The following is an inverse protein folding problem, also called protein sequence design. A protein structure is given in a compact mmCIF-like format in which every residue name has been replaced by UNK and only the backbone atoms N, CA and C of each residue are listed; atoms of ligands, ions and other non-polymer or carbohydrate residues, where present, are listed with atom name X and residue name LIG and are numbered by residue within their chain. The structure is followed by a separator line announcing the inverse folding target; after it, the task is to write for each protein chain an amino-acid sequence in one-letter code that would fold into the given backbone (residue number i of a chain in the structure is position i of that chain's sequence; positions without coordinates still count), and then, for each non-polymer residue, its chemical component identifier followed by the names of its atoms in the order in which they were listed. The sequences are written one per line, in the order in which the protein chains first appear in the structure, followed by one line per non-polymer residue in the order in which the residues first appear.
data_IF_504145906355
#
_entry.id   IF_504145906355
#
_cell.length_a   1.000
_cell.length_b   1.000
_cell.length_c   1.000
_cell.angle_alpha   90.00
_cell.angle_beta   90.00
_cell.angle_gamma   90.00
#
_symmetry.space_group_name_H-M   'P 1'
#
loop_
_entity.id
_entity.type
_entity.pdbx_description
1 polymer ?
#
# COMPACT_ATOMS: atom_id res chain seq x y z
N UNK A 1 24.88 0.03 -6.95
CA UNK A 1 24.50 1.45 -5.91
C UNK A 1 23.36 2.06 -6.43
N UNK A 2 22.35 2.18 -5.73
CA UNK A 2 20.88 2.91 -6.06
C UNK A 2 21.14 4.20 -6.17
N UNK A 3 20.86 4.44 -7.46
CA UNK A 3 20.95 5.79 -8.25
C UNK A 3 19.87 6.69 -6.99
N UNK A 4 20.27 7.20 -5.48
CA UNK A 4 19.65 8.37 -5.20
C UNK A 4 19.86 9.59 -5.93
N UNK A 5 18.19 9.81 -6.59
CA UNK A 5 17.53 10.72 -7.21
C UNK A 5 17.73 11.92 -6.34
N UNK A 6 18.82 13.01 -6.76
CA UNK A 6 18.91 14.62 -5.91
C UNK A 6 17.78 15.00 -5.85
N UNK A 7 17.24 14.82 -4.38
CA UNK A 7 15.73 15.63 -4.12
C UNK A 7 15.69 16.86 -4.66
N UNK A 8 13.99 16.55 -5.12
CA UNK A 8 13.77 17.08 -6.34
C UNK A 8 12.61 18.78 -5.21
N UNK A 9 13.28 19.62 -5.83
CA UNK A 9 12.41 21.10 -4.80
C UNK A 9 10.21 21.12 -5.38
N UNK A 10 10.07 20.13 -5.83
CA UNK A 10 9.02 19.96 -6.26
C UNK A 10 8.50 18.96 -5.49
N UNK A 11 9.20 17.86 -4.92
CA UNK A 11 8.54 16.76 -3.76
C UNK A 11 8.11 17.40 -3.09
N UNK A 12 6.56 17.44 -2.63
CA UNK A 12 5.94 17.57 -1.43
C UNK A 12 6.13 16.89 0.11
N UNK A 13 6.83 15.73 -0.18
CA UNK A 13 7.00 14.49 0.08
C UNK A 13 8.01 14.53 1.66
N UNK A 14 9.23 15.36 0.82
CA UNK A 14 10.62 15.47 1.76
C UNK A 14 10.27 16.94 2.52
N UNK A 15 11.42 16.66 3.23
CA UNK A 15 11.07 18.29 4.39
C UNK A 15 11.26 19.62 3.27
N UNK A 16 10.48 20.60 4.40
CA UNK A 16 10.69 21.96 3.57
C UNK A 16 12.10 22.51 3.31
N UNK A 17 13.20 21.86 4.38
CA UNK A 17 15.07 22.21 4.34
C UNK A 17 15.18 21.48 3.00
N UNK A 18 15.22 20.27 2.77
CA UNK A 18 15.54 19.81 1.41
C UNK A 18 15.08 20.16 0.31
N UNK A 19 13.99 20.94 0.10
CA UNK A 19 13.37 21.66 -1.33
C UNK A 19 14.04 22.84 -1.27
N UNK A 20 14.18 23.38 -0.28
CA UNK A 20 15.23 25.04 -0.09
C UNK A 20 16.70 24.70 -0.46
N UNK A 21 17.25 23.56 -0.02
CA UNK A 21 19.16 22.87 -0.63
C UNK A 21 19.14 22.64 -1.85
N UNK A 22 17.85 22.18 -2.19
CA UNK A 22 17.79 21.52 -3.78
C UNK A 22 17.46 22.88 -4.95
N UNK A 23 16.90 23.63 -4.50
CA UNK A 23 17.19 25.20 -5.04
C UNK A 23 18.59 26.03 -4.78
N UNK A 24 18.97 25.41 -3.58
CA UNK A 24 20.18 26.01 -3.39
C UNK A 24 21.38 25.86 -4.00
N UNK A 25 21.40 24.51 -4.38
CA UNK A 25 22.23 23.49 -5.23
C UNK A 25 21.90 24.26 -6.97
N UNK A 26 20.63 24.29 -7.20
CA UNK A 26 20.11 25.16 -8.57
C UNK A 26 21.02 26.41 -8.88
N UNK A 27 21.00 26.89 -8.20
CA UNK A 27 21.60 28.17 -7.58
C UNK A 27 22.75 28.73 -7.51
N UNK A 28 23.50 27.46 -7.41
CA UNK A 28 25.34 27.34 -7.05
C UNK A 28 25.63 26.85 -8.20
N UNK A 29 24.75 25.89 -9.21
CA UNK A 29 25.33 25.73 -10.38
C UNK A 29 25.48 26.13 -11.46
N UNK A 30 26.73 26.98 -11.66
CA UNK A 30 27.22 28.20 -12.66
C UNK A 30 28.66 27.62 -12.96
N UNK A 31 28.85 28.07 -13.87
CA UNK A 31 31.02 27.35 -13.99
C UNK A 31 30.99 28.68 -14.91
N UNK A 32 32.71 29.15 -14.61
CA UNK A 32 33.32 30.10 -15.37
C UNK A 32 33.54 29.52 -16.56
N UNK A 33 33.84 30.30 -18.08
CA UNK A 33 34.69 30.01 -18.87
C UNK A 33 35.98 30.62 -18.92
N UNK A 34 37.18 30.81 -18.47
CA UNK A 34 38.21 31.37 -18.99
C UNK A 34 38.48 32.14 -20.09
N UNK A 35 38.02 31.61 -21.32
CA UNK A 35 37.93 32.10 -22.58
C UNK A 35 37.14 33.38 -22.90
N UNK A 36 36.23 33.48 -22.00
CA UNK A 36 35.01 34.38 -22.03
C UNK A 36 35.83 35.96 -21.53
N UNK A 37 35.95 37.27 -21.26
CA UNK A 37 36.11 38.08 -20.41
C UNK A 37 35.60 38.48 -19.13
N UNK A 38 36.30 38.50 -17.85
CA UNK A 38 34.91 39.32 -17.17
C UNK A 38 33.69 40.00 -17.22
N UNK A 39 34.57 41.33 -17.84
CA UNK A 39 33.37 42.00 -18.45
C UNK A 39 32.19 41.45 -18.82
N UNK A 40 31.89 40.38 -19.81
CA UNK A 40 30.71 39.96 -19.99
C UNK A 40 30.23 39.77 -18.94
N UNK A 41 30.83 38.31 -17.88
CA UNK A 41 29.49 38.63 -16.77
C UNK A 41 29.18 39.33 -16.39
N UNK A 42 29.85 40.53 -15.90
CA UNK A 42 28.75 41.67 -14.89
C UNK A 42 28.04 42.25 -15.56
N UNK A 43 27.78 42.13 -17.38
CA UNK A 43 27.07 42.23 -18.31
C UNK A 43 26.00 41.39 -17.67
N UNK A 44 26.17 39.84 -17.78
CA UNK A 44 25.21 39.18 -17.58
C UNK A 44 24.37 39.17 -16.05
N UNK A 45 24.84 39.54 -15.22
CA UNK A 45 25.01 39.78 -13.95
C UNK A 45 23.84 41.01 -13.56
N UNK A 46 23.87 41.95 -14.32
CA UNK A 46 22.75 42.83 -14.96
C UNK A 46 21.38 42.40 -14.97
N UNK A 47 21.65 41.35 -15.77
CA UNK A 47 20.23 40.96 -16.52
C UNK A 47 19.99 39.32 -15.78
N UNK A 48 20.91 39.10 -15.08
CA UNK A 48 20.12 37.97 -13.94
C UNK A 48 19.48 38.89 -12.69
N UNK A 49 20.05 39.28 -12.11
CA UNK A 49 19.55 40.71 -11.14
C UNK A 49 17.99 41.21 -11.70
N UNK A 50 17.55 41.36 -12.88
CA UNK A 50 16.63 42.00 -13.23
C UNK A 50 15.58 40.81 -13.23
N UNK A 51 15.95 39.60 -13.59
CA UNK A 51 15.33 38.71 -13.94
C UNK A 51 14.91 38.30 -12.70
N UNK A 52 15.42 38.41 -11.65
CA UNK A 52 15.14 37.94 -10.44
C UNK A 52 14.52 39.13 -9.64
N UNK A 53 14.29 40.16 -9.94
CA UNK A 53 13.14 40.86 -9.78
C UNK A 53 12.16 40.61 -10.48
N UNK A 54 11.98 40.59 -11.61
CA UNK A 54 11.06 40.28 -12.28
C UNK A 54 9.88 38.94 -11.97
N UNK A 55 10.85 37.79 -11.23
CA UNK A 55 10.10 36.52 -10.93
C UNK A 55 9.34 36.73 -9.33
N UNK A 56 10.07 37.84 -8.72
CA UNK A 56 9.40 38.28 -7.38
C UNK A 56 8.13 39.01 -7.86
N UNK A 57 8.10 39.92 -8.84
CA UNK A 57 7.05 40.76 -8.91
C UNK A 57 5.90 39.43 -8.95
N UNK A 58 6.15 38.93 -9.81
CA UNK A 58 5.27 37.90 -10.51
C UNK A 58 5.24 36.76 -9.32
N UNK A 59 5.49 36.61 -7.90
CA UNK A 59 5.80 35.83 -7.30
C UNK A 59 5.94 34.36 -7.19
N UNK A 60 6.47 34.30 -8.53
CA UNK A 60 7.67 33.42 -8.25
C UNK A 60 8.91 32.86 -7.65
N UNK A 61 8.70 32.66 -6.17
CA UNK A 61 9.48 32.77 -5.11
C UNK A 61 11.23 31.83 -5.61
N UNK A 62 10.74 30.45 -5.89
CA UNK A 62 11.34 29.36 -6.51
C UNK A 62 12.54 29.79 -7.46
N UNK A 63 11.81 30.54 -8.73
CA UNK A 63 13.04 30.97 -9.58
C UNK A 63 13.24 32.20 -9.00
N UNK A 64 12.95 33.31 -8.50
CA UNK A 64 13.85 34.61 -7.67
C UNK A 64 14.93 33.67 -6.77
N UNK A 65 14.82 33.33 -5.65
CA UNK A 65 15.70 32.86 -4.81
C UNK A 65 16.58 32.17 -5.81
N UNK A 66 16.46 31.30 -7.37
CA UNK A 66 17.78 30.64 -7.69
C UNK A 66 18.37 31.36 -8.49
N UNK A 67 17.78 32.76 -9.41
CA UNK A 67 18.74 33.72 -10.02
C UNK A 67 19.72 34.74 -8.83
N UNK A 68 18.87 34.85 -7.92
CA UNK A 68 19.59 35.73 -6.50
C UNK A 68 20.98 34.94 -6.41
N UNK A 69 20.45 33.44 -5.80
CA UNK A 69 21.67 32.64 -5.24
C UNK A 69 22.95 32.47 -6.67
N UNK A 70 22.24 32.24 -7.82
CA UNK A 70 23.48 32.29 -9.19
C UNK A 70 23.92 33.61 -9.06
N UNK A 71 23.40 34.90 -8.99
CA UNK A 71 24.11 36.09 -9.19
C UNK A 71 25.02 36.42 -8.06
N UNK A 72 24.65 35.56 -6.41
CA UNK A 72 25.70 35.48 -5.57
C UNK A 72 26.60 34.58 -5.72
N UNK A 73 26.32 33.67 -6.15
CA UNK A 73 27.70 32.84 -6.16
C UNK A 73 28.48 32.58 -7.80
N UNK A 74 27.66 33.37 -8.57
CA UNK A 74 28.61 33.96 -10.14
C UNK A 74 29.69 35.27 -9.11
N UNK A 75 29.12 35.95 -8.32
CA UNK A 75 30.42 37.03 -8.04
C UNK A 75 30.83 36.93 -7.22
N UNK A 76 30.46 36.69 -5.57
CA UNK A 76 31.03 36.03 -4.78
C UNK A 76 32.48 35.05 -5.16
N UNK A 77 32.06 33.70 -5.84
CA UNK A 77 32.91 32.99 -5.47
C UNK A 77 33.80 32.40 -7.02
N UNK A 78 32.43 32.64 -7.88
CA UNK A 78 33.45 31.66 -8.71
C UNK A 78 33.81 33.10 -9.93
N UNK A 79 34.21 34.26 -10.17
CA UNK A 79 34.23 35.29 -11.39
C UNK A 79 35.82 35.92 -10.26
N UNK A 80 35.52 36.14 -8.93
CA UNK A 80 37.02 36.54 -8.42
C UNK A 80 37.55 35.56 -9.08
N UNK A 81 37.61 34.10 -9.11
CA UNK A 81 38.68 33.35 -9.74
C UNK A 81 39.39 33.60 -10.90
N UNK A 82 38.83 33.84 -11.67
CA UNK A 82 39.07 34.02 -13.32
C UNK A 82 40.61 34.54 -13.31
N UNK A 83 41.02 34.53 -14.56
CA UNK A 83 42.39 35.26 -14.77
C UNK A 83 42.78 36.51 -14.96
N UNK A 84 41.38 36.88 -15.48
CA UNK A 84 41.84 38.15 -15.94
C UNK A 84 40.98 39.13 -14.97
N UNK A 85 40.44 38.31 -13.79
CA UNK A 85 39.69 39.36 -13.08
C UNK A 85 40.01 40.62 -12.59
N UNK A 86 41.14 40.66 -11.87
CA UNK A 86 41.78 41.64 -11.19
C UNK A 86 42.35 42.94 -12.44
N UNK A 87 42.51 42.75 -13.74
CA UNK A 87 42.71 43.71 -14.76
C UNK A 87 41.44 44.12 -15.03
N UNK A 88 40.30 43.68 -14.59
CA UNK A 88 39.00 44.37 -15.44
C UNK A 88 38.55 45.39 -14.32
N UNK A 89 38.33 46.46 -14.97
CA UNK A 89 38.19 47.46 -14.33
C UNK A 89 36.86 48.48 -14.79
N UNK A 90 35.76 48.15 -13.95
CA UNK A 90 34.60 48.50 -15.30
C UNK A 90 33.76 48.68 -14.57
N UNK A 91 32.73 50.51 -14.70
CA UNK A 91 31.61 50.89 -14.30
C UNK A 91 31.04 49.53 -13.17
N UNK A 92 30.03 49.08 -14.23
CA UNK A 92 29.27 47.11 -14.07
C UNK A 92 29.35 46.96 -12.36
N UNK A 93 31.42 46.80 -12.39
CA UNK A 93 31.51 46.03 -11.26
C UNK A 93 31.47 46.75 -9.22
N UNK A 94 31.31 48.22 -9.85
CA UNK A 94 30.47 48.98 -8.61
C UNK A 94 28.93 49.07 -8.11
N UNK A 95 28.34 48.64 -9.16
CA UNK A 95 27.22 48.45 -9.62
C UNK A 95 26.69 47.01 -8.83
N UNK A 96 26.97 46.33 -9.54
CA UNK A 96 27.10 44.98 -8.89
C UNK A 96 27.39 44.48 -7.29
N UNK A 97 28.79 45.07 -6.73
CA UNK A 97 28.99 45.11 -5.77
C UNK A 97 27.74 45.81 -4.84
N UNK A 98 27.31 46.93 -5.07
CA UNK A 98 26.12 47.59 -4.33
C UNK A 98 25.17 46.51 -4.37
N UNK A 99 24.53 46.09 -5.38
CA UNK A 99 23.41 45.30 -5.51
C UNK A 99 23.42 43.70 -4.39
N UNK A 100 24.67 43.07 -5.05
CA UNK A 100 25.09 42.43 -3.31
C UNK A 100 24.24 42.86 -2.47
N UNK A 101 24.77 43.66 -2.18
CA UNK A 101 24.81 44.11 -0.57
C UNK A 101 23.64 44.54 -0.45
N UNK A 102 22.97 45.36 -1.23
CA UNK A 102 21.91 46.11 -0.62
C UNK A 102 20.59 45.03 -1.62
N UNK A 103 20.57 44.54 -1.92
CA UNK A 103 19.87 43.63 -2.74
C UNK A 103 19.86 42.12 -2.05
N UNK A 104 21.27 41.60 -3.41
CA UNK A 104 20.82 40.24 -3.50
C UNK A 104 20.46 39.36 -1.83
N UNK A 105 21.82 39.85 -1.25
CA UNK A 105 21.59 38.82 0.04
C UNK A 105 20.56 39.41 0.75
N UNK A 106 19.33 40.76 0.85
CA UNK A 106 18.73 41.11 1.97
C UNK A 106 17.40 40.18 1.22
N UNK A 107 17.38 40.13 -0.02
CA UNK A 107 16.40 39.05 -0.63
C UNK A 107 16.05 37.72 -0.87
N UNK A 108 17.33 37.48 -1.14
CA UNK A 108 17.71 35.61 -0.63
C UNK A 108 17.02 35.27 0.91
N UNK A 109 17.66 35.88 2.00
CA UNK A 109 17.09 35.84 3.03
C UNK A 109 15.73 36.05 3.52
N UNK A 110 15.16 36.43 2.24
CA UNK A 110 13.75 37.11 2.50
C UNK A 110 13.15 35.68 1.96
N UNK A 111 13.32 35.51 1.12
CA UNK A 111 13.00 34.39 -0.28
C UNK A 111 13.36 33.21 0.46
N UNK A 112 14.07 32.65 0.83
CA UNK A 112 14.86 31.74 2.20
C UNK A 112 13.27 31.59 3.03
N UNK A 113 13.35 32.21 3.75
CA UNK A 113 12.01 32.09 5.03
C UNK A 113 10.30 32.01 4.41
N UNK A 114 10.22 32.97 2.97
CA UNK A 114 9.07 32.55 2.55
C UNK A 114 8.79 31.53 1.56
N UNK A 115 9.78 30.55 0.77
CA UNK A 115 9.75 29.77 0.62
C UNK A 115 10.06 28.48 1.52
N UNK A 116 10.37 28.25 2.64
CA UNK A 116 10.32 27.74 4.02
C UNK A 116 9.12 27.75 4.38
N UNK A 117 8.33 28.77 4.75
CA UNK A 117 6.90 28.91 5.37
C UNK A 117 6.13 28.66 4.20
N UNK A 118 6.24 28.44 2.73
CA UNK A 118 5.11 27.82 1.70
C UNK A 118 5.18 26.73 1.54
N UNK A 119 6.41 25.64 2.08
CA UNK A 119 6.75 24.45 1.61
C UNK A 119 6.56 24.00 3.20
N UNK A 120 6.55 24.35 4.55
CA UNK A 120 6.10 24.06 5.97
C UNK A 120 4.32 23.82 5.66
N UNK A 121 3.40 24.48 4.85
CA UNK A 121 2.33 24.38 4.49
C UNK A 121 2.18 23.23 4.00
N UNK A 122 2.89 23.29 3.17
CA UNK A 122 2.60 21.97 1.89
C UNK A 122 2.90 20.34 2.57
N UNK A 123 3.93 20.78 3.41
CA UNK A 123 4.30 19.46 3.92
C UNK A 123 3.42 18.78 5.27
N UNK A 124 3.20 20.05 5.86
CA UNK A 124 2.01 19.80 7.10
C UNK A 124 0.50 19.09 5.86
N UNK A 125 0.32 19.87 5.57
CA UNK A 125 -0.92 19.19 4.37
C UNK A 125 -1.22 17.94 4.05
N UNK A 126 0.27 17.44 3.19
CA UNK A 126 0.68 16.29 2.84
C UNK A 126 0.70 15.10 4.13
N UNK A 127 1.25 15.51 5.19
CA UNK A 127 1.63 14.58 6.32
C UNK A 127 0.16 14.24 7.05
N UNK A 128 -0.93 14.95 7.15
CA UNK A 128 -2.15 15.56 7.57
C UNK A 128 -2.84 14.19 6.82
N UNK A 129 -3.15 14.27 5.46
CA UNK A 129 -3.73 14.07 4.47
C UNK A 129 -2.94 11.72 4.28
N UNK A 130 -1.79 11.84 4.52
CA UNK A 130 -0.91 10.60 4.71
C UNK A 130 -1.61 9.94 6.01
N UNK A 131 -1.71 10.88 7.53
CA UNK A 131 -1.80 10.34 8.42
C UNK A 131 -3.48 9.88 8.52
N UNK A 132 -4.97 10.66 7.51
CA UNK A 132 -5.98 9.70 7.39
C UNK A 132 -6.15 8.76 6.96
N UNK A 133 -5.10 8.67 5.71
CA UNK A 133 -5.36 7.97 4.83
C UNK A 133 -5.00 6.36 5.58
N UNK A 134 -3.91 7.09 6.28
CA UNK A 134 -3.46 5.75 7.00
C UNK A 134 -5.13 5.29 8.00
N UNK A 135 -5.11 6.01 8.46
CA UNK A 135 -6.27 5.69 10.06
C UNK A 135 -7.78 5.24 9.21
N UNK A 136 -7.93 5.69 8.03
CA UNK A 136 -9.01 4.94 7.42
C UNK A 136 -8.71 3.63 6.38
N UNK A 137 -7.26 3.40 6.09
CA UNK A 137 -6.95 1.99 5.89
C UNK A 137 -7.51 0.85 7.29
N UNK A 138 -6.32 1.42 8.42
CA UNK A 138 -6.56 0.56 9.29
C UNK A 138 -8.38 0.11 10.10
N UNK A 139 -9.13 1.27 9.98
CA UNK A 139 -10.59 1.32 10.15
C UNK A 139 -11.15 0.20 9.41
N UNK A 140 -10.99 0.29 8.19
CA UNK A 140 -11.26 -0.54 7.10
C UNK A 140 -10.79 -1.95 7.06
N UNK A 141 -9.57 -2.43 7.19
CA UNK A 141 -8.63 -3.60 7.92
C UNK A 141 -9.72 -4.23 9.23
N UNK A 142 -9.87 -3.70 10.29
CA UNK A 142 -10.30 -3.87 11.49
C UNK A 142 -11.99 -4.46 11.04
N UNK A 143 -12.73 -3.39 10.47
CA UNK A 143 -14.48 -3.66 10.01
C UNK A 143 -14.33 -5.28 9.23
N UNK A 144 -13.16 -5.27 8.42
CA UNK A 144 -13.12 -6.18 7.60
C UNK A 144 -13.05 -7.74 8.48
N UNK A 145 -12.25 -7.66 9.17
CA UNK A 145 -12.22 -8.57 10.23
C UNK A 145 -12.56 -9.14 11.18
N UNK A 146 -13.93 -7.91 11.48
CA UNK A 146 -15.46 -8.45 12.57
C UNK A 146 -16.07 -9.08 11.52
N UNK A 147 -16.85 -8.69 9.73
CA UNK A 147 -17.33 -9.28 9.34
C UNK A 147 -16.90 -10.82 8.95
N UNK A 148 -15.65 -10.99 8.95
CA UNK A 148 -15.13 -12.18 8.71
C UNK A 148 -15.47 -13.74 9.73
N UNK A 149 -15.06 -12.58 11.32
CA UNK A 149 -15.55 -13.24 12.46
C UNK A 149 -16.93 -13.96 12.42
N UNK A 150 -17.76 -12.48 11.99
CA UNK A 150 -19.27 -12.72 12.23
C UNK A 150 -19.84 -13.59 11.44
N UNK A 151 -19.33 -13.72 10.18
CA UNK A 151 -19.18 -14.61 9.54
C UNK A 151 -18.88 -16.40 9.77
N UNK A 152 -17.82 -16.30 10.02
CA UNK A 152 -17.59 -17.92 10.63
C UNK A 152 -18.58 -17.92 11.57
N UNK A 153 -18.74 -17.16 12.40
CA UNK A 153 -19.78 -17.81 13.96
C UNK A 153 -20.73 -18.03 13.12
N UNK A 154 -21.64 -17.63 12.46
CA UNK A 154 -22.80 -17.65 11.67
C UNK A 154 -23.02 -19.29 11.02
N UNK A 155 -21.43 -19.10 10.13
CA UNK A 155 -21.53 -20.61 9.35
C UNK A 155 -21.16 -21.56 10.53
N UNK A 156 -20.58 -21.86 11.65
CA UNK A 156 -20.51 -22.48 12.82
C UNK A 156 -21.79 -23.09 13.27
N UNK A 157 -22.30 -21.71 13.85
CA UNK A 157 -23.78 -22.21 14.54
C UNK A 157 -24.93 -22.79 13.44
N UNK A 158 -24.84 -22.47 12.16
CA UNK A 158 -26.00 -23.05 10.84
C UNK A 158 -25.79 -24.50 11.29
N UNK A 159 -24.07 -25.08 11.15
CA UNK A 159 -23.46 -26.52 10.97
C UNK A 159 -24.07 -27.24 11.85
N UNK A 160 -23.99 -26.25 13.38
CA UNK A 160 -24.11 -27.05 14.52
C UNK A 160 -25.64 -27.35 14.44
N UNK A 161 -26.62 -26.26 13.82
CA UNK A 161 -28.13 -26.38 14.13
C UNK A 161 -28.06 -27.26 12.84
N UNK A 162 -28.11 -27.89 12.01
CA UNK A 162 -27.83 -29.24 10.81
C UNK A 162 -27.38 -30.44 11.68
N UNK A 163 -26.39 -30.39 12.87
CA UNK A 163 -25.89 -31.85 12.85
C UNK A 163 -26.59 -32.42 14.14
N UNK A 164 -27.67 -30.94 15.20
CA UNK A 164 -28.61 -31.19 15.76
C UNK A 164 -30.02 -31.92 15.50
N UNK A 165 -29.94 -30.97 14.27
CA UNK A 165 -31.64 -31.42 13.58
C UNK A 165 -31.42 -33.12 13.14
N UNK A 166 -30.15 -33.51 12.31
CA UNK A 166 -30.34 -34.68 12.08
C UNK A 166 -30.11 -35.43 12.93
N UNK A 167 -29.39 -35.21 14.27
CA UNK A 167 -29.60 -36.41 15.64
C UNK A 167 -30.88 -36.62 16.15
N UNK A 168 -31.54 -35.56 15.91
CA UNK A 168 -33.03 -35.17 16.38
C UNK A 168 -34.34 -36.24 15.37
N UNK A 169 -34.28 -36.44 14.18
CA UNK A 169 -34.67 -37.47 13.43
C UNK A 169 -33.43 -38.59 14.12
N UNK A 170 -32.95 -39.03 13.95
CA UNK A 170 -32.24 -40.16 14.25
C UNK A 170 -32.62 -40.57 15.71
N UNK A 171 -32.86 -40.27 16.79
CA UNK A 171 -33.18 -40.34 17.82
C UNK A 171 -35.19 -40.35 17.69
N UNK A 172 -35.49 -39.48 16.71
CA UNK A 172 -36.71 -40.00 16.88
C UNK A 172 -37.61 -41.14 15.95
N UNK A 173 -36.35 -41.47 15.41
CA UNK A 173 -36.63 -42.92 14.30
C UNK A 173 -36.28 -44.30 15.51
N UNK A 174 -35.73 -43.98 16.53
CA UNK A 174 -35.03 -45.21 16.95
C UNK A 174 -36.32 -45.22 18.19
N UNK A 175 -37.12 -44.04 18.82
CA UNK A 175 -37.90 -43.97 19.61
C UNK A 175 -39.39 -44.83 19.38
N UNK A 176 -39.78 -44.49 17.75
CA UNK A 176 -40.67 -45.25 17.14
C UNK A 176 -40.54 -46.40 16.73
N UNK A 177 -39.14 -46.76 16.82
CA UNK A 177 -38.59 -48.42 16.63
C UNK A 177 -38.63 -48.73 17.69
N UNK A 178 -38.95 -48.83 19.30
CA UNK A 178 -39.07 -48.87 20.19
C UNK A 178 -40.56 -48.86 20.73
N UNK A 179 -40.87 -48.03 20.47
CA UNK A 179 -42.91 -48.00 20.74
C UNK A 179 -43.56 -49.26 19.99
N UNK A 180 -42.92 -49.47 18.72
CA UNK A 180 -43.06 -50.35 18.13
C UNK A 180 -42.47 -51.81 18.32
N UNK A 181 -41.60 -51.80 18.52
CA UNK A 181 -41.56 -52.88 19.45
C UNK A 181 -42.22 -53.46 20.72
N UNK A 182 -42.02 -52.52 21.89
CA UNK A 182 -43.21 -53.06 22.79
C UNK A 182 -44.32 -52.81 22.95
N UNK A 183 -45.14 -52.41 21.37
CA UNK A 183 -46.57 -52.42 21.29
C UNK A 183 -46.42 -54.24 20.59
N UNK A 184 -45.72 -54.55 19.73
CA UNK A 184 -45.64 -55.60 19.29
C UNK A 184 -45.83 -57.22 20.54
N UNK A 185 -44.53 -56.42 21.91
CA UNK A 185 -44.57 -57.25 23.05
C UNK A 185 -45.45 -57.68 23.56
N UNK A 186 -46.35 -56.23 23.94
CA UNK A 186 -47.67 -56.21 24.71
C UNK A 186 -48.94 -57.19 23.66
N UNK A 187 -49.26 -57.13 22.50
CA UNK A 187 -50.10 -57.67 21.61
C UNK A 187 -49.47 -59.38 21.26
N UNK A 188 -48.51 -59.82 21.74
CA UNK A 188 -47.73 -60.75 21.62
C UNK A 188 -48.34 -61.47 23.24
N UNK A 189 -48.15 -61.11 24.14
CA UNK A 189 -48.27 -61.31 26.05
C UNK A 189 -49.99 -61.39 25.95
N UNK A 190 -51.17 -60.04 25.19
CA UNK A 190 -52.41 -60.63 25.28
C UNK A 190 -52.89 -61.93 24.06
N UNK A 191 -52.42 -62.33 23.49
CA UNK A 191 -52.41 -63.54 22.68
C UNK A 191 -51.80 -64.59 23.20
N UNK A 192 -50.69 -64.74 24.23
CA UNK A 192 -50.69 -65.94 25.03
C UNK A 192 -51.19 -66.50 26.16
N UNK A 193 -52.19 -65.53 27.05
CA UNK A 193 -53.28 -65.63 27.55
C UNK A 193 -54.79 -66.64 27.33
N UNK A 194 -54.38 -67.46 26.13
CA UNK A 194 -55.67 -68.38 25.68
C UNK A 194 -55.57 -68.97 24.62
N UNK A 195 -53.87 -69.69 25.14
CA UNK A 195 -53.98 -71.33 24.44
C UNK A 195 -52.63 -72.06 25.33
N UNK A 196 -53.92 -72.79 26.44
CA UNK A 196 -53.30 -73.88 26.80
C UNK A 196 -53.01 -75.25 26.39
N UNK A 197 -51.40 -76.17 26.51
CA UNK A 197 -51.05 -77.12 26.46
C UNK A 197 -50.63 -77.78 25.14
N UNK A 198 -49.52 -77.33 24.20
CA UNK A 198 -48.70 -79.09 23.80
C UNK A 198 -47.61 -78.97 23.42
N UNK A 199 -46.41 -79.66 23.66
CA UNK A 199 -45.61 -80.09 23.82
C UNK A 199 -44.34 -80.14 22.59
N UNK A 200 -42.98 -79.87 23.07
CA UNK A 200 -41.85 -81.33 22.08
C UNK A 200 -41.61 -80.41 21.01
N UNK A 201 -39.99 -80.43 21.13
CA UNK A 201 -38.59 -80.24 20.18
C UNK A 201 -38.68 -79.65 19.20
N UNK A 202 -36.99 -79.09 18.96
CA UNK A 202 -36.13 -79.65 18.11
C UNK A 202 -35.25 -78.47 17.93
N UNK A 203 -33.71 -79.03 17.94
CA UNK A 203 -32.69 -78.14 17.79
C UNK A 203 -32.11 -77.55 16.51
N UNK A 204 -31.45 -76.52 16.02
CA UNK A 204 -31.03 -76.22 15.47
C UNK A 204 -29.82 -74.37 15.64
N UNK A 205 -28.91 -75.30 15.44
CA UNK A 205 -27.70 -74.22 15.43
C UNK A 205 -27.92 -73.82 13.80
N UNK A 206 -27.00 -72.30 13.49
CA UNK A 206 -26.28 -71.78 12.63
C UNK A 206 -25.03 -71.45 12.92
N UNK A 207 -23.93 -72.05 12.70
CA UNK A 207 -22.55 -70.96 12.59
C UNK A 207 -22.23 -70.03 12.49
N UNK A 208 -21.23 -69.37 12.70
CA UNK A 208 -20.13 -68.13 13.45
C UNK A 208 -19.32 -68.39 11.59
N UNK A 209 -19.30 -66.97 11.10
CA UNK A 209 -18.09 -66.61 10.23
C UNK A 209 -17.72 -65.32 10.83
N UNK A 210 -16.67 -64.84 11.60
CA UNK A 210 -15.87 -64.80 11.76
C UNK A 210 -15.10 -63.50 10.34
N UNK A 211 -14.50 -62.38 10.30
CA UNK A 211 -13.02 -62.45 11.25
C UNK A 211 -13.32 -60.63 11.14
N UNK A 212 -12.82 -60.27 12.30
CA UNK A 212 -11.69 -59.61 13.03
C UNK A 212 -10.72 -58.56 12.24
N UNK A 213 -10.44 -57.78 12.45
CA UNK A 213 -9.99 -57.48 14.09
C UNK A 213 -9.02 -56.27 13.91
N UNK A 214 -8.54 -55.78 15.20
CA UNK A 214 -7.78 -54.81 15.91
C UNK A 214 -7.38 -53.28 15.21
N UNK A 215 -8.08 -52.46 16.27
CA UNK A 215 -7.16 -51.26 16.34
C UNK A 215 -5.64 -52.00 17.10
N UNK A 216 -4.87 -51.30 16.94
CA UNK A 216 -3.64 -50.52 18.26
C UNK A 216 -2.51 -49.51 17.55
N UNK A 217 -2.28 -48.95 18.27
CA UNK A 217 -0.96 -47.61 18.20
C UNK A 217 -0.24 -48.17 17.41
N UNK A 218 1.38 -47.64 16.77
CA UNK A 218 1.93 -46.79 17.43
C UNK A 218 3.03 -45.79 16.06
N UNK A 219 3.07 -44.81 16.47
CA UNK A 219 4.86 -44.18 16.59
C UNK A 219 5.72 -44.47 15.41
N UNK A 220 5.90 -43.09 15.42
CA UNK A 220 7.08 -42.16 14.77
C UNK A 220 8.13 -43.15 13.74
N UNK A 221 8.66 -42.42 12.25
CA UNK A 221 9.32 -41.65 11.84
C UNK A 221 9.99 -40.95 10.61
N UNK A 222 10.16 -39.22 10.45
CA UNK A 222 10.51 -38.41 9.64
C UNK A 222 10.87 -39.31 8.05
N UNK A 223 10.87 -38.33 7.29
CA UNK A 223 11.65 -38.48 5.78
C UNK A 223 11.28 -38.00 4.64
N UNK A 224 11.46 -36.29 4.76
CA UNK A 224 11.58 -35.43 3.57
C UNK A 224 10.96 -36.22 1.90
N UNK A 225 10.54 -34.55 1.31
CA UNK A 225 11.23 -35.06 0.09
C UNK A 225 9.86 -35.03 -1.38
N UNK A 226 9.82 -34.08 -1.98
CA UNK A 226 9.49 -34.04 -3.46
C UNK A 226 8.04 -33.96 -3.99
N UNK A 227 7.95 -32.52 -4.70
CA UNK A 227 7.28 -31.86 -5.49
C UNK A 227 6.18 -32.61 -6.60
N UNK A 228 5.66 -31.58 -7.22
CA UNK A 228 4.44 -32.49 -8.50
C UNK A 228 3.50 -32.68 -7.89
N UNK A 229 2.11 -32.43 -7.97
CA UNK A 229 1.74 -31.36 -9.50
C UNK A 229 0.13 -31.83 -9.73
N UNK A 230 -0.46 -31.17 -10.38
CA UNK A 230 -1.83 -31.34 -11.33
C UNK A 230 -3.14 -30.96 -9.78
N UNK A 231 -3.53 -29.35 -10.82
CA UNK A 231 -5.16 -29.31 -9.73
C UNK A 231 -5.73 -29.88 -11.19
N UNK A 232 -7.17 -30.00 -11.19
CA UNK A 232 -7.89 -30.73 -11.90
C UNK A 232 -8.63 -29.26 -12.65
N UNK A 233 -9.31 -29.30 -13.93
CA UNK A 233 -9.62 -28.52 -14.75
C UNK A 233 -10.97 -27.76 -14.62
N UNK A 234 -11.30 -27.25 -15.24
CA UNK A 234 -12.55 -26.24 -15.51
C UNK A 234 -12.55 -25.91 -17.00
N UNK A 235 -13.64 -26.80 -17.48
CA UNK A 235 -13.89 -26.78 -19.40
C UNK A 235 -14.68 -25.63 -19.40
N UNK A 236 -14.60 -24.95 -20.37
CA UNK A 236 -16.01 -24.11 -21.18
C UNK A 236 -16.53 -22.60 -20.90
N UNK A 237 -16.28 -21.80 -21.45
CA UNK A 237 -16.53 -21.46 -22.81
C UNK A 237 -16.40 -19.82 -22.78
N UNK A 238 -15.69 -20.11 -24.52
CA UNK A 238 -15.26 -18.73 -25.55
C UNK A 238 -16.21 -17.23 -25.28
N UNK A 239 -15.11 -16.32 -25.28
CA UNK A 239 -15.53 -15.38 -26.15
C UNK A 239 -15.46 -15.35 -27.50
N UNK A 240 -16.26 -14.16 -28.39
CA UNK A 240 -15.87 -12.48 -28.63
C UNK A 240 -16.60 -12.06 -29.43
N UNK A 241 -17.41 -10.47 -28.61
CA UNK A 241 -17.71 -9.79 -29.65
C UNK A 241 -17.15 -8.38 -29.56
N UNK A 242 -16.50 -7.49 -30.84
CA UNK A 242 -16.40 -6.22 -30.51
C UNK A 242 -17.41 -5.56 -31.91
N UNK A 243 -17.62 -4.46 -31.20
CA UNK A 243 -18.43 -3.73 -32.26
C UNK A 243 -17.45 -2.02 -32.42
N UNK A 244 -17.33 -1.45 -33.77
CA UNK A 244 -16.88 -0.87 -34.22
C UNK A 244 -17.40 0.34 -34.15
N UNK A 245 -17.73 1.74 -32.90
CA UNK A 245 -18.37 2.81 -33.13
C UNK A 245 -17.50 3.86 -33.36
N UNK A 246 -16.74 4.50 -34.43
CA UNK A 246 -15.96 5.51 -35.29
C UNK A 246 -17.08 6.71 -35.43
N UNK A 247 -17.58 7.93 -34.68
CA UNK A 247 -17.68 9.32 -35.30
C UNK A 247 -16.91 10.26 -35.21
N UNK A 248 -16.43 11.00 -36.20
CA UNK A 248 -16.06 12.38 -36.94
C UNK A 248 -17.40 13.11 -36.40
N UNK A 249 -17.32 14.43 -35.55
CA UNK A 249 -17.73 15.64 -35.98
C UNK A 249 -17.20 17.15 -36.05
N UNK A 250 -16.87 17.45 -36.84
CA UNK A 250 -16.76 18.89 -37.36
C UNK A 250 -16.06 19.75 -36.06
#
# INVERSE_FOLDING_TARGET
KKLVAIPDHTDISVTPEERVRALSKLGSNITINEDITPRRYFRSGVEMERMASVYMEEGNLENAFVFYNKFITLFVEKLPSHRDYHQCAVPEKQDIIKKLKEVAFPRTDELKRDLLKKYNLEYQEYMQNKNKCKTEFLKKLEHQKLIEAEKKRIAHMRQQQLESEQFQFFEDQLKKQELARDQKIKESVVMSEQIDGSMLSCISVPENSSLSTALLEKKDRSGTSGCAGHSPPVNRVLKPAATLGAVQSK
#
